data_IF_312734967491
#
_entry.id   IF_312734967491
#
_cell.length_a   1.000
_cell.length_b   1.000
_cell.length_c   1.000
_cell.angle_alpha   90.00
_cell.angle_beta   90.00
_cell.angle_gamma   90.00
#
_symmetry.space_group_name_H-M   'P 1'
#
loop_
_entity.id
_entity.type
_entity.pdbx_description
1 polymer ?
#
# COMPACT_ATOMS: atom_id res chain seq x y z
N UNK A 1 7.62 -0.21 11.02
CA UNK A 1 7.06 -0.99 10.32
C UNK A 1 7.31 -1.15 8.73
N UNK A 2 7.68 -2.40 8.64
CA UNK A 2 7.70 -2.77 6.94
C UNK A 2 6.68 -3.10 6.58
N UNK A 3 5.75 -2.86 4.98
CA UNK A 3 4.92 -3.40 3.92
C UNK A 3 5.34 -3.56 2.84
N UNK A 4 4.87 -4.41 2.56
CA UNK A 4 5.34 -5.11 1.21
C UNK A 4 3.67 -4.98 0.74
N UNK A 5 3.50 -4.14 -0.47
CA UNK A 5 2.59 -4.22 -1.46
C UNK A 5 2.77 -4.64 -2.99
N UNK A 6 2.28 -5.50 -3.65
CA UNK A 6 2.55 -5.78 -5.13
C UNK A 6 0.88 -5.93 -5.57
N UNK A 7 0.73 -5.54 -7.00
CA UNK A 7 0.12 -5.44 -7.91
C UNK A 7 -0.04 -5.17 -8.98
N UNK A 8 -1.63 -5.22 -9.93
CA UNK A 8 -1.14 -4.55 -11.16
C UNK A 8 -1.78 -3.45 -11.22
N UNK A 9 -1.93 -2.93 -12.80
CA UNK A 9 -3.46 -1.82 -12.75
C UNK A 9 -3.65 -1.86 -14.26
N UNK A 10 -4.61 -1.75 -14.60
CA UNK A 10 -5.40 -2.19 -15.83
C UNK A 10 -5.71 -0.53 -16.42
N UNK A 11 -5.38 -0.30 -17.84
CA UNK A 11 -6.38 0.72 -18.44
C UNK A 11 -6.65 -0.23 -19.69
N UNK A 12 -8.07 0.79 -20.33
CA UNK A 12 -8.67 0.13 -21.54
C UNK A 12 -8.31 0.64 -22.58
N UNK A 13 -8.08 1.84 -22.51
CA UNK A 13 -7.05 2.92 -23.54
C UNK A 13 -5.19 2.95 -23.94
N UNK A 14 -4.67 1.42 -22.27
CA UNK A 14 -3.41 1.73 -22.23
C UNK A 14 -3.10 2.92 -21.48
N UNK A 15 -1.59 3.20 -20.81
CA UNK A 15 -1.45 4.09 -20.20
C UNK A 15 0.04 3.87 -19.92
N UNK A 16 0.07 4.54 -18.67
CA UNK A 16 1.18 3.89 -17.86
C UNK A 16 1.58 5.06 -16.17
N UNK A 17 1.89 3.98 -15.75
CA UNK A 17 1.95 4.43 -13.92
C UNK A 17 3.46 4.94 -14.20
N UNK A 18 3.37 6.41 -13.43
CA UNK A 18 4.26 7.21 -13.61
C UNK A 18 4.77 7.59 -11.75
N UNK A 19 3.86 7.34 -10.89
CA UNK A 19 4.37 7.01 -9.75
C UNK A 19 3.53 6.20 -8.71
N UNK A 20 4.39 5.65 -7.61
CA UNK A 20 3.80 5.18 -6.52
C UNK A 20 3.79 5.93 -5.39
N UNK A 21 3.37 6.17 -4.22
CA UNK A 21 3.12 6.61 -3.29
C UNK A 21 2.83 5.56 -2.16
N UNK A 22 2.97 5.80 -0.85
CA UNK A 22 2.63 5.45 -0.06
C UNK A 22 2.28 6.32 1.17
N UNK A 23 0.95 6.65 1.88
CA UNK A 23 0.81 7.48 2.45
C UNK A 23 0.62 6.40 3.79
N UNK A 24 0.23 7.29 5.37
CA UNK A 24 -0.83 6.60 6.28
C UNK A 24 -0.38 8.17 7.12
N UNK A 25 -1.81 7.98 8.32
CA UNK A 25 -2.47 8.80 9.04
C UNK A 25 -1.71 8.87 10.36
N UNK A 26 -1.33 9.40 11.30
CA UNK A 26 -0.42 9.59 12.65
C UNK A 26 -1.75 10.19 13.58
N UNK A 27 -2.26 9.93 14.28
CA UNK A 27 -2.64 10.89 15.14
C UNK A 27 -2.21 11.65 16.37
N UNK A 28 -2.49 12.73 16.41
CA UNK A 28 -2.09 13.85 16.62
C UNK A 28 -1.29 13.81 18.22
N UNK A 29 -0.08 14.58 18.67
CA UNK A 29 -0.04 14.87 19.75
C UNK A 29 -0.42 15.26 20.60
N UNK A 30 -1.59 15.84 20.33
CA UNK A 30 -2.71 17.16 20.90
C UNK A 30 -2.06 18.43 20.78
N UNK A 31 -2.57 19.38 21.58
CA UNK A 31 -2.16 21.01 21.56
C UNK A 31 -1.02 21.37 21.89
N UNK A 32 -0.24 20.71 22.75
CA UNK A 32 1.12 21.00 22.96
C UNK A 32 2.01 20.75 22.21
N UNK A 33 1.71 19.18 21.05
CA UNK A 33 3.14 19.10 20.67
C UNK A 33 3.50 19.79 19.15
N UNK A 34 5.17 19.81 19.44
CA UNK A 34 5.28 20.39 18.60
C UNK A 34 5.06 19.53 17.20
N UNK A 35 4.23 18.61 17.06
CA UNK A 35 4.04 17.70 15.73
C UNK A 35 3.48 19.31 14.69
N UNK A 36 3.80 19.08 13.65
CA UNK A 36 3.56 19.69 12.52
C UNK A 36 1.54 19.49 12.41
N UNK A 37 1.19 20.31 11.87
CA UNK A 37 -0.82 19.97 11.78
C UNK A 37 -0.78 19.16 10.65
N UNK A 38 -0.30 18.93 9.54
CA UNK A 38 -0.32 17.87 8.76
C UNK A 38 -0.09 16.03 9.76
N UNK A 39 -1.46 15.72 9.36
CA UNK A 39 -1.43 13.94 9.75
C UNK A 39 -1.48 12.75 8.48
N UNK A 40 -1.42 13.12 7.43
CA UNK A 40 -1.06 12.29 6.45
C UNK A 40 0.54 11.93 6.07
N UNK A 41 1.36 11.52 6.33
CA UNK A 41 2.51 11.20 6.27
C UNK A 41 3.05 10.41 4.92
N UNK A 42 4.16 10.90 4.25
CA UNK A 42 4.57 10.07 2.98
C UNK A 42 5.81 9.15 4.02
N UNK A 43 5.43 7.81 3.59
CA UNK A 43 6.57 6.53 4.26
C UNK A 43 7.05 6.04 3.09
N UNK A 44 6.49 6.30 1.44
CA UNK A 44 7.40 6.01 0.65
C UNK A 44 6.64 6.51 -1.08
N UNK A 45 7.67 7.05 -1.80
CA UNK A 45 7.39 7.72 -2.63
C UNK A 45 8.66 7.12 -3.86
N UNK A 46 7.84 6.27 -5.17
CA UNK A 46 8.54 6.83 -6.14
C UNK A 46 7.99 7.29 -7.44
N UNK A 47 8.56 8.38 -7.95
CA UNK A 47 7.91 9.19 -9.15
C UNK A 47 8.69 8.91 -10.47
N UNK A 48 8.06 9.89 -11.47
CA UNK A 48 8.96 9.81 -12.64
C UNK A 48 9.31 7.94 -13.40
N UNK A 49 8.03 7.42 -12.98
CA UNK A 49 7.85 5.41 -13.61
C UNK A 49 7.71 5.60 -14.58
N UNK A 50 7.61 4.78 -16.00
CA UNK A 50 7.55 4.39 -16.99
C UNK A 50 6.65 2.97 -17.24
N UNK A 51 6.11 2.91 -16.35
CA UNK A 51 5.48 0.99 -16.53
C UNK A 51 4.50 1.32 -16.97
N UNK A 52 4.09 0.98 -18.04
CA UNK A 52 3.28 0.30 -19.50
C UNK A 52 2.68 -0.28 -19.15
N UNK A 53 0.88 -0.01 -19.55
CA UNK A 53 -0.25 -0.88 -19.32
C UNK A 53 -0.53 -0.95 -20.98
N UNK A 54 -0.91 -1.79 -21.46
CA UNK A 54 -1.12 -2.11 -22.81
C UNK A 54 -2.53 -1.77 -22.84
N UNK A 55 -3.30 -1.81 -24.05
CA UNK A 55 -4.81 -1.59 -24.71
C UNK A 55 -5.47 -2.73 -24.89
N UNK A 56 -5.88 -3.18 -23.61
CA UNK A 56 -7.18 -3.90 -23.95
C UNK A 56 -7.38 -4.98 -22.19
N UNK A 57 -8.19 -5.54 -22.15
CA UNK A 57 -8.58 -5.98 -20.63
C UNK A 57 -8.08 -7.51 -20.64
N UNK A 58 -7.18 -7.15 -19.34
CA UNK A 58 -6.69 -8.13 -18.42
C UNK A 58 -5.37 -8.81 -19.06
N UNK A 59 -4.66 -8.87 -20.14
CA UNK A 59 -3.72 -9.72 -20.50
C UNK A 59 -2.88 -8.23 -20.79
N UNK A 60 -2.61 -6.77 -20.38
CA UNK A 60 -2.26 -6.10 -21.00
C UNK A 60 -1.53 -4.88 -19.43
N UNK A 61 -1.94 -5.31 -18.28
CA UNK A 61 -1.72 -4.92 -16.93
C UNK A 61 -0.16 -4.23 -16.42
N UNK A 62 0.04 -2.99 -16.28
CA UNK A 62 1.12 -2.70 -15.47
C UNK A 62 1.41 -3.08 -14.37
N UNK A 63 2.73 -4.11 -14.12
CA UNK A 63 2.44 -4.61 -12.42
C UNK A 63 3.74 -3.46 -11.69
N UNK A 64 3.16 -3.94 -10.25
CA UNK A 64 4.37 -2.81 -9.82
C UNK A 64 4.39 -3.93 -8.33
N UNK A 65 5.74 -3.22 -7.75
CA UNK A 65 5.74 -3.99 -6.13
C UNK A 65 6.47 -2.66 -5.48
N UNK A 66 5.94 -2.63 -4.30
CA UNK A 66 6.21 -1.66 -3.11
C UNK A 66 6.66 -1.64 -2.18
N UNK A 67 7.77 -1.35 -1.44
CA UNK A 67 8.48 -1.87 0.26
C UNK A 67 8.16 -0.40 0.24
N UNK A 68 7.17 -0.42 1.91
CA UNK A 68 7.09 1.02 2.49
C UNK A 68 7.67 0.47 3.61
N UNK A 69 8.35 1.79 4.48
CA UNK A 69 8.49 1.93 5.82
C UNK A 69 7.59 2.47 6.51
N UNK A 70 6.67 2.13 7.31
CA UNK A 70 5.75 3.25 8.31
C UNK A 70 7.08 3.33 9.40
N UNK A 71 6.71 5.00 9.97
CA UNK A 71 7.19 4.67 11.32
C UNK A 71 6.29 5.87 11.97
N UNK A 72 6.19 5.72 13.13
CA UNK A 72 5.65 6.63 14.10
C UNK A 72 6.43 7.36 14.19
N UNK A 73 6.13 9.28 14.50
CA UNK A 73 6.88 10.39 14.69
C UNK A 73 6.47 10.07 16.39
N UNK A 74 7.59 10.24 17.53
CA UNK A 74 7.93 10.36 18.97
C UNK A 74 7.18 11.83 19.07
N UNK A 75 6.38 12.52 19.29
CA UNK A 75 6.36 14.07 19.50
C UNK A 75 6.23 14.51 21.13
N UNK A 76 7.51 14.79 21.55
CA UNK A 76 7.55 14.66 23.00
C UNK A 76 6.70 16.42 23.17
N UNK A 77 5.82 16.32 24.29
CA UNK A 77 5.31 17.41 25.42
C UNK A 77 6.11 17.80 26.34
N UNK A 78 6.08 19.07 26.69
CA UNK A 78 7.12 19.58 27.41
C UNK A 78 6.79 18.92 28.26
N UNK A 79 5.45 19.05 29.19
CA UNK A 79 4.51 18.32 29.85
C UNK A 79 4.43 16.73 29.90
N UNK A 80 4.76 15.77 29.36
CA UNK A 80 4.28 14.39 28.78
C UNK A 80 5.22 13.73 27.57
N UNK A 81 5.36 12.22 27.90
CA UNK A 81 5.62 12.07 26.32
C UNK A 81 4.31 11.52 26.15
N UNK A 82 3.85 11.44 25.05
CA UNK A 82 2.63 10.61 24.52
C UNK A 82 2.88 9.24 24.18
N UNK A 83 2.34 8.28 25.01
CA UNK A 83 2.70 7.06 24.37
C UNK A 83 2.21 7.01 22.72
N UNK A 84 3.15 6.57 22.28
CA UNK A 84 3.15 6.13 20.56
C UNK A 84 1.96 4.83 20.43
N UNK A 85 1.02 5.59 19.26
CA UNK A 85 -0.03 4.69 19.38
C UNK A 85 0.83 3.57 18.64
N UNK A 86 0.52 2.18 18.60
CA UNK A 86 0.64 0.74 18.25
C UNK A 86 0.05 0.56 17.24
N UNK A 87 -0.23 1.82 15.99
CA UNK A 87 -1.47 1.73 15.03
C UNK A 87 -1.26 2.24 14.12
N UNK A 88 -0.94 2.10 13.14
CA UNK A 88 -1.16 2.33 11.99
C UNK A 88 -2.27 2.51 11.11
N UNK A 89 -2.72 3.81 11.04
CA UNK A 89 -3.63 4.21 10.69
C UNK A 89 -3.86 4.93 9.15
N UNK A 90 -5.59 4.66 8.56
CA UNK A 90 -5.87 5.25 6.99
C UNK A 90 -3.91 5.19 5.90
N UNK A 91 -3.93 3.88 5.93
CA UNK A 91 -2.59 3.73 5.50
C UNK A 91 -3.36 3.44 3.50
N UNK A 92 -2.55 4.48 2.57
CA UNK A 92 -3.08 4.35 1.50
C UNK A 92 -2.27 4.36 0.34
N UNK A 93 -2.41 3.62 -0.66
CA UNK A 93 -1.68 3.46 -1.67
C UNK A 93 -2.17 4.54 -2.70
N UNK A 94 -1.24 5.65 -2.87
CA UNK A 94 -0.83 6.73 -4.03
C UNK A 94 -0.67 6.14 -5.81
N UNK A 95 -1.44 5.78 -6.92
CA UNK A 95 -1.03 5.51 -7.82
C UNK A 95 -1.31 6.40 -8.99
N UNK A 96 -0.20 7.30 -9.23
CA UNK A 96 -0.13 8.32 -10.29
C UNK A 96 -0.49 7.07 -11.52
N UNK A 97 -0.93 8.27 -12.70
CA UNK A 97 -0.80 7.71 -13.73
C UNK A 97 -1.05 8.18 -15.04
N UNK A 98 -0.92 8.09 -16.54
CA UNK A 98 -1.58 8.79 -17.70
C UNK A 98 -2.54 7.80 -18.43
N UNK A 99 -3.56 7.38 -18.44
CA UNK A 99 -4.66 6.52 -19.21
C UNK A 99 -4.81 7.40 -19.79
N UNK A 100 -4.65 7.06 -21.87
CA UNK A 100 -5.43 7.20 -22.80
C UNK A 100 -4.36 8.95 -22.63
N UNK A 101 -3.56 9.02 -22.19
CA UNK A 101 -2.81 10.59 -22.39
C UNK A 101 -3.65 11.42 -21.17
N UNK A 102 -4.51 10.93 -20.47
CA UNK A 102 -4.87 11.65 -19.01
C UNK A 102 -3.98 11.64 -18.18
N UNK A 103 -3.69 12.52 -17.65
CA UNK A 103 -2.95 12.33 -15.91
C UNK A 103 -3.83 12.32 -15.35
N UNK A 104 -3.49 11.30 -14.07
CA UNK A 104 -4.66 11.23 -12.28
C UNK A 104 -3.97 10.62 -11.78
N UNK A 105 -4.64 10.81 -10.63
CA UNK A 105 -4.33 9.59 -9.38
C UNK A 105 -5.22 8.89 -8.81
N UNK A 106 -4.71 7.81 -8.29
CA UNK A 106 -5.88 6.90 -8.01
C UNK A 106 -5.36 6.44 -6.30
N UNK A 107 -6.43 6.69 -5.58
CA UNK A 107 -6.17 6.10 -3.98
C UNK A 107 -6.92 5.35 -3.87
N UNK A 108 -6.16 4.04 -3.42
CA UNK A 108 -6.45 2.92 -2.58
C UNK A 108 -6.07 2.62 -0.98
N UNK A 109 -7.47 2.75 -0.19
CA UNK A 109 -7.59 2.95 1.28
C UNK A 109 -6.70 1.46 1.45
N UNK A 110 -5.73 1.41 2.05
CA UNK A 110 -4.95 -0.04 2.71
C UNK A 110 -6.18 -0.57 4.19
N UNK A 111 -6.18 -1.68 4.69
CA UNK A 111 -6.84 -1.88 6.21
C UNK A 111 -5.22 -1.42 7.03
N UNK A 112 -5.84 -0.85 8.01
CA UNK A 112 -5.05 -0.34 9.49
C UNK A 112 -3.61 -1.50 9.75
N UNK A 113 -2.84 -0.93 10.26
CA UNK A 113 -1.89 -2.24 10.73
C UNK A 113 -1.98 -1.99 12.55
N UNK A 114 -2.16 -2.85 13.10
CA UNK A 114 -1.98 -3.32 14.82
C UNK A 114 -0.33 -4.57 15.16
N UNK A 115 0.30 -3.14 15.27
CA UNK A 115 1.75 -3.70 15.90
C UNK A 115 1.97 -4.64 16.24
N UNK A 116 1.26 -4.68 17.88
CA UNK A 116 1.65 -6.25 18.46
C UNK A 116 0.75 -7.39 17.74
N UNK A 117 -0.22 -7.50 16.69
CA UNK A 117 -0.65 -8.27 16.19
C UNK A 117 0.62 -8.71 15.68
N UNK A 118 1.73 -8.03 15.01
CA UNK A 118 2.55 -8.55 14.36
C UNK A 118 4.48 -8.57 14.56
N UNK A 119 4.19 -9.89 15.26
CA UNK A 119 5.75 -9.38 15.90
C UNK A 119 6.81 -9.75 14.61
N UNK A 120 6.96 -9.79 13.32
CA UNK A 120 8.15 -9.85 13.01
C UNK A 120 7.99 -8.46 12.17
N UNK A 121 7.02 -7.28 12.56
CA UNK A 121 6.93 -5.98 12.17
C UNK A 121 6.81 -5.99 10.34
N UNK A 122 6.69 -7.05 9.82
CA UNK A 122 6.60 -6.84 8.08
C UNK A 122 5.34 -7.57 8.20
N UNK A 123 4.58 -7.00 7.17
CA UNK A 123 3.71 -7.82 6.39
C UNK A 123 3.47 -7.11 5.02
N UNK A 124 2.33 -8.27 4.47
CA UNK A 124 2.41 -7.71 3.28
C UNK A 124 0.85 -8.06 2.69
N UNK A 125 0.33 -7.59 1.51
CA UNK A 125 -0.96 -7.18 0.60
C UNK A 125 -0.57 -7.54 -1.05
N UNK A 126 -0.27 -8.63 -0.65
CA UNK A 126 -0.34 -9.48 -2.60
C UNK A 126 -1.09 -9.13 -3.21
N UNK A 127 -1.33 -9.54 -5.02
CA UNK A 127 -2.28 -9.06 -6.03
C UNK A 127 -3.32 -8.10 -5.97
N UNK A 128 -3.02 -7.09 -5.46
CA UNK A 128 -3.61 -6.19 -5.76
C UNK A 128 -4.39 -5.79 -7.16
N UNK A 129 -5.68 -5.72 -7.41
CA UNK A 129 -5.97 -5.13 -8.58
C UNK A 129 -6.65 -3.70 -8.82
N UNK A 130 -5.87 -2.75 -10.06
CA UNK A 130 -6.71 -1.62 -9.47
C UNK A 130 -7.22 -1.59 -11.53
N UNK A 131 -8.20 -1.00 -11.69
CA UNK A 131 -8.86 -1.17 -12.64
C UNK A 131 -8.66 0.51 -12.94
N UNK A 132 -7.92 1.61 -13.37
CA UNK A 132 -7.60 2.66 -13.24
C UNK A 132 -8.85 3.67 -14.17
N UNK A 133 -9.87 2.57 -15.03
CA UNK A 133 -10.69 3.36 -15.63
C UNK A 133 -12.13 3.26 -14.72
N UNK A 134 -12.47 3.24 -14.00
CA UNK A 134 -13.46 3.69 -13.06
C UNK A 134 -12.45 3.43 -11.88
N UNK A 135 -11.67 3.25 -11.94
CA UNK A 135 -10.80 3.25 -10.42
C UNK A 135 -11.60 2.36 -9.20
N UNK A 136 -12.21 1.26 -9.69
CA UNK A 136 -12.37 0.04 -8.75
C UNK A 136 -10.97 -1.01 -8.23
N UNK A 137 -10.29 -0.91 -7.20
CA UNK A 137 -9.65 -1.93 -6.76
C UNK A 137 -10.25 -3.18 -6.14
N UNK A 138 -9.49 -4.48 -6.55
CA UNK A 138 -9.74 -5.98 -6.27
C UNK A 138 -8.38 -6.75 -5.97
N UNK A 139 -8.38 -7.37 -5.21
CA UNK A 139 -7.19 -8.22 -4.90
C UNK A 139 -7.31 -9.89 -5.62
N UNK A 140 -6.13 -10.42 -6.26
CA UNK A 140 -6.11 -11.73 -6.41
C UNK A 140 -6.04 -12.85 -5.32
N UNK A 141 -6.16 -12.97 -5.00
CA UNK A 141 -5.63 -14.25 -3.71
C UNK A 141 -6.05 -15.55 -3.48
N UNK A 142 -4.68 -16.53 -3.06
CA UNK A 142 -5.21 -17.79 -3.13
C UNK A 142 -6.29 -18.36 -2.03
N UNK A 143 -6.96 -19.00 -2.59
CA UNK A 143 -7.99 -19.82 -1.78
C UNK A 143 -7.83 -21.38 -2.34
N UNK A 144 -7.84 -22.27 -1.99
CA UNK A 144 -7.91 -23.89 -1.92
C UNK A 144 -6.92 -23.92 -3.80
N UNK A 145 -5.47 -24.01 -2.61
CA UNK A 145 -4.62 -23.52 -4.11
C UNK A 145 -5.04 -23.14 -5.67
N UNK A 146 -5.71 -22.36 -5.67
CA UNK A 146 -6.30 -21.41 -6.82
C UNK A 146 -6.23 -19.86 -6.78
N UNK A 147 -5.45 -19.04 -7.57
CA UNK A 147 -6.06 -17.40 -7.57
C UNK A 147 -7.68 -17.48 -7.60
N UNK A 148 -8.06 -16.26 -6.66
CA UNK A 148 -9.45 -15.66 -6.77
C UNK A 148 -9.29 -14.58 -6.70
N UNK A 149 -10.19 -13.92 -7.70
CA UNK A 149 -10.19 -12.26 -7.48
C UNK A 149 -11.62 -11.93 -6.53
N UNK A 150 -11.11 -11.20 -5.45
CA UNK A 150 -12.34 -10.68 -4.71
C UNK A 150 -12.32 -9.16 -4.95
N UNK A 151 -13.81 -8.90 -5.28
CA UNK A 151 -14.42 -7.69 -5.70
C UNK A 151 -13.72 -6.16 -4.97
N UNK A 152 -13.03 -6.45 -3.46
CA UNK A 152 -12.71 -5.63 -2.64
C UNK A 152 -11.27 -6.26 -2.47
N UNK A 153 -10.07 -5.08 -2.24
CA UNK A 153 -9.08 -5.23 -1.06
C UNK A 153 -9.30 -6.18 0.42
N UNK A 154 -8.54 -6.68 0.61
CA UNK A 154 -8.84 -7.44 1.56
C UNK A 154 -8.83 -6.51 3.36
N UNK A 155 -9.71 -7.19 4.15
CA UNK A 155 -9.41 -5.87 5.49
C UNK A 155 -7.96 -6.15 6.10
N UNK A 156 -7.61 -7.31 5.60
CA UNK A 156 -6.81 -7.34 6.87
C UNK A 156 -5.33 -7.86 5.79
N UNK A 157 -3.60 -7.69 6.74
CA UNK A 157 -2.68 -8.14 6.04
C UNK A 157 -2.71 -9.16 6.33
N UNK A 158 -1.39 -9.82 5.43
CA UNK A 158 -0.92 -10.97 5.92
C UNK A 158 0.68 -10.83 6.77
N UNK A 159 1.13 -12.07 6.94
CA UNK A 159 2.42 -11.62 7.68
C UNK A 159 3.08 -12.43 7.03
N UNK A 160 4.05 -11.43 6.59
CA UNK A 160 5.39 -11.75 5.14
C UNK A 160 5.57 -12.57 5.43
N UNK A 161 5.41 -13.98 5.26
CA UNK A 161 5.52 -15.47 5.29
C UNK A 161 7.00 -15.50 4.26
N UNK A 162 8.13 -15.64 4.09
CA UNK A 162 9.52 -16.43 3.59
C UNK A 162 8.66 -18.14 3.17
N UNK A 163 7.87 -17.99 2.36
CA UNK A 163 7.18 -19.38 1.76
C UNK A 163 8.63 -19.56 0.73
N UNK A 164 9.51 -20.50 1.27
CA UNK A 164 10.45 -20.57 0.28
C UNK A 164 9.58 -21.41 -0.88
N UNK A 165 9.72 -21.29 -2.19
CA UNK A 165 8.59 -21.39 -3.51
C UNK A 165 9.31 -22.84 -4.21
N UNK A 166 10.80 -23.17 -3.54
CA UNK A 166 11.81 -24.03 -3.74
C UNK A 166 12.40 -25.11 -2.38
N UNK A 167 11.53 -25.13 -1.36
CA UNK A 167 11.88 -26.24 -0.59
C UNK A 167 12.69 -25.91 0.30
N UNK A 168 13.13 -26.08 1.46
CA UNK A 168 13.71 -25.75 2.36
C UNK A 168 14.13 -24.14 2.92
N UNK A 169 12.88 -23.50 3.66
CA UNK A 169 13.63 -22.17 4.22
C UNK A 169 14.01 -23.10 5.71
N UNK A 170 14.89 -23.25 6.09
CA UNK A 170 15.44 -23.19 7.69
C UNK A 170 15.27 -22.08 8.47
N UNK A 171 15.03 -21.93 9.73
CA UNK A 171 15.21 -20.20 9.96
C UNK A 171 16.49 -20.40 10.35
#
# INVERSE_FOLDING_TARGET
MLILLDGCASCTKGGTITGLRVTHFEEDGGFFSNCPEEKEFEAFRVADLSIKIGGSEVENSGAFAVPAVLSHRSCSNILWMNTISDKYLDIKLHVDYSCGGTASTKIINLPSIDVNSNKDRVVEMRGIYINLDNGHASQYALYDKKYKLYEKVRKTWQNAQINCWTGTCKP
#
